data_IF_583039710049
#
_entry.id   IF_583039710049
#
_cell.length_a   1.000
_cell.length_b   1.000
_cell.length_c   1.000
_cell.angle_alpha   90.00
_cell.angle_beta   90.00
_cell.angle_gamma   90.00
#
_symmetry.space_group_name_H-M   'P 1'
#
loop_
_entity.id
_entity.type
_entity.pdbx_description
1 polymer ?
#
# COMPACT_ATOMS: atom_id res chain seq x y z
N UNK A 1 18.06 6.10 2.44
CA UNK A 1 17.46 5.89 1.02
C UNK A 1 16.36 7.27 1.24
N UNK A 2 16.04 7.42 0.17
CA UNK A 2 15.01 8.77 -0.23
C UNK A 2 13.99 8.41 -1.05
N UNK A 3 13.19 8.68 -1.55
CA UNK A 3 12.01 8.58 -2.84
C UNK A 3 12.29 9.88 -2.93
N UNK A 4 12.62 9.74 -4.77
CA UNK A 4 12.60 10.85 -5.46
C UNK A 4 11.87 12.29 -5.89
N UNK A 5 11.80 12.88 -5.78
CA UNK A 5 11.38 13.94 -5.85
C UNK A 5 10.14 14.37 -6.95
N UNK A 6 11.14 14.13 -8.41
CA UNK A 6 10.17 14.14 -9.50
C UNK A 6 8.84 12.73 -9.32
N UNK A 7 8.98 12.07 -8.29
CA UNK A 7 7.39 11.28 -8.20
C UNK A 7 6.93 12.03 -7.12
N UNK A 8 7.63 12.45 -6.18
CA UNK A 8 6.44 12.86 -5.14
C UNK A 8 5.77 14.25 -5.94
N UNK A 9 6.31 14.86 -6.77
CA UNK A 9 5.24 16.10 -7.18
C UNK A 9 3.96 15.38 -8.30
N UNK A 10 4.02 14.34 -8.25
CA UNK A 10 3.16 13.42 -9.13
C UNK A 10 1.96 12.84 -7.98
N UNK A 11 2.42 12.89 -6.52
CA UNK A 11 1.66 12.32 -5.54
C UNK A 11 0.65 13.41 -4.54
N UNK A 12 -0.75 13.43 -4.65
CA UNK A 12 -1.10 14.22 -3.74
C UNK A 12 -0.94 13.86 -1.77
N UNK A 13 -0.75 14.96 -1.04
CA UNK A 13 -1.09 15.36 0.21
C UNK A 13 -1.77 13.91 0.43
N UNK A 14 -1.45 13.28 1.74
CA UNK A 14 -2.20 12.02 2.73
C UNK A 14 -3.07 11.31 1.49
N UNK A 15 -2.38 11.07 0.16
CA UNK A 15 -2.30 10.01 -0.57
C UNK A 15 -1.56 8.72 -0.89
N UNK A 16 -1.59 7.52 -1.10
CA UNK A 16 -0.85 6.72 -1.49
C UNK A 16 -0.67 5.84 -2.45
N UNK A 17 0.73 6.25 -3.25
CA UNK A 17 0.71 5.46 -4.66
C UNK A 17 1.97 4.17 -4.44
N UNK A 18 1.42 2.99 -5.71
CA UNK A 18 2.54 2.18 -5.52
C UNK A 18 3.73 2.88 -6.26
N UNK A 19 4.65 2.32 -6.53
CA UNK A 19 6.04 2.74 -6.53
C UNK A 19 6.71 2.04 -7.52
N UNK A 20 7.60 1.04 -6.67
CA UNK A 20 8.50 0.03 -7.65
C UNK A 20 8.27 -1.51 -6.71
N UNK A 21 8.59 -2.25 -7.42
CA UNK A 21 7.94 -3.54 -7.14
C UNK A 21 6.81 -3.87 -6.06
N UNK A 22 7.03 -4.36 -4.83
CA UNK A 22 5.75 -4.21 -3.67
C UNK A 22 6.11 -3.18 -2.98
N UNK A 23 6.32 -1.86 -3.20
CA UNK A 23 6.40 -0.83 -2.21
C UNK A 23 5.64 0.54 -2.88
N UNK A 24 4.88 1.04 -1.88
CA UNK A 24 4.08 1.96 -1.85
C UNK A 24 4.26 2.85 -0.95
N UNK A 25 4.35 4.09 -1.55
CA UNK A 25 4.89 5.43 -1.14
C UNK A 25 3.38 6.22 -0.70
N UNK A 26 3.16 6.62 0.77
CA UNK A 26 2.41 7.27 1.17
C UNK A 26 3.00 8.97 1.70
N UNK A 27 2.83 9.99 0.90
CA UNK A 27 3.45 10.85 1.88
C UNK A 27 2.10 11.78 2.78
N UNK A 28 2.28 11.31 3.86
CA UNK A 28 1.66 11.69 4.71
C UNK A 28 2.47 12.22 5.99
N UNK A 29 1.96 12.66 7.20
CA UNK A 29 2.47 12.54 8.32
C UNK A 29 2.07 12.10 9.50
N UNK A 30 0.70 11.58 9.14
CA UNK A 30 0.42 10.00 10.07
C UNK A 30 0.48 8.99 9.62
N UNK A 31 1.74 8.47 10.33
CA UNK A 31 2.16 7.37 10.78
C UNK A 31 1.70 6.47 11.83
N UNK A 32 2.05 4.57 11.56
CA UNK A 32 0.96 4.18 12.98
C UNK A 32 1.81 3.95 13.77
N UNK A 33 2.07 4.08 14.82
CA UNK A 33 1.72 4.14 16.20
C UNK A 33 2.81 2.92 16.94
N UNK A 34 2.44 1.90 15.89
CA UNK A 34 3.14 0.39 16.24
C UNK A 34 3.67 -0.33 14.96
N UNK A 35 4.93 -1.05 14.88
CA UNK A 35 4.85 -1.97 13.78
C UNK A 35 4.51 -3.25 14.13
N UNK A 36 4.17 -3.38 15.20
CA UNK A 36 2.96 -4.92 14.83
C UNK A 36 2.13 -4.70 15.89
N UNK A 37 0.90 -4.32 14.70
CA UNK A 37 -0.66 -3.95 14.40
C UNK A 37 -1.32 -4.84 13.56
N UNK A 38 -2.42 -5.47 14.15
CA UNK A 38 -3.26 -6.07 12.78
C UNK A 38 -3.59 -5.09 11.80
N UNK A 39 -3.43 -5.98 10.66
CA UNK A 39 -3.72 -5.20 9.69
C UNK A 39 -4.85 -6.01 8.65
N UNK A 40 -5.96 -5.29 8.18
CA UNK A 40 -7.31 -5.95 7.11
C UNK A 40 -7.08 -5.46 5.41
N UNK A 41 -6.91 -6.39 4.95
CA UNK A 41 -6.93 -5.84 3.33
C UNK A 41 -8.20 -6.01 2.91
N UNK A 42 -8.70 -5.08 2.43
CA UNK A 42 -9.80 -5.16 1.27
C UNK A 42 -9.73 -4.45 0.13
N UNK A 43 -10.13 -5.07 -1.05
CA UNK A 43 -9.97 -5.10 -1.99
C UNK A 43 -11.70 -4.79 -2.84
N UNK A 44 -11.46 -3.91 -3.70
CA UNK A 44 -13.00 -3.02 -4.44
C UNK A 44 -12.10 -2.42 -5.64
N UNK A 45 -13.34 -2.69 -6.94
CA UNK A 45 -13.40 -2.09 -7.75
C UNK A 45 -14.20 -0.98 -8.15
N UNK A 46 -12.96 -0.33 -8.19
CA UNK A 46 -13.44 1.33 -9.00
C UNK A 46 -12.95 1.63 -10.91
N UNK A 47 -13.71 2.15 -11.36
CA UNK A 47 -13.78 2.58 -12.90
C UNK A 47 -13.25 1.62 -13.48
N UNK A 48 -13.14 0.32 -13.22
CA UNK A 48 -12.20 -1.25 -14.10
C UNK A 48 -11.02 -1.42 -13.31
N UNK A 49 -10.47 -0.70 -12.16
CA UNK A 49 -8.95 -0.65 -11.69
C UNK A 49 -9.50 -1.11 -10.16
N UNK A 50 -8.36 -1.78 -9.42
CA UNK A 50 -8.52 -2.46 -8.53
C UNK A 50 -7.90 -1.47 -7.11
N UNK A 51 -8.46 -1.29 -6.76
CA UNK A 51 -8.02 -0.47 -5.00
C UNK A 51 -7.96 -1.29 -3.89
N UNK A 52 -6.62 -1.30 -3.77
CA UNK A 52 -6.36 -1.74 -2.47
C UNK A 52 -6.21 -0.67 -1.29
N UNK A 53 -6.95 -1.29 -0.10
CA UNK A 53 -6.77 -0.63 1.29
C UNK A 53 -6.57 -1.60 2.30
N UNK A 54 -5.25 -1.00 3.20
CA UNK A 54 -5.04 -1.48 4.23
C UNK A 54 -5.71 -0.85 5.46
N UNK A 55 -6.50 -1.58 6.10
CA UNK A 55 -7.14 -1.21 7.55
C UNK A 55 -5.67 -1.48 8.32
N UNK A 56 -4.99 -0.38 9.02
CA UNK A 56 -3.93 -0.47 10.20
C UNK A 56 -4.93 -0.15 11.56
N UNK A 57 -5.54 -1.22 12.02
CA UNK A 57 -5.80 -1.02 13.57
C UNK A 57 -4.51 -0.66 14.10
N UNK A 58 -4.28 0.20 14.64
CA UNK A 58 -2.92 0.97 15.56
C UNK A 58 -3.86 1.59 16.90
N UNK A 59 -5.08 2.31 16.46
CA UNK A 59 -5.93 2.83 17.82
C UNK A 59 -7.05 2.39 17.38
N UNK A 60 -7.62 2.12 19.13
CA UNK A 60 -8.99 1.26 18.94
C UNK A 60 -10.49 2.13 18.40
N UNK A 61 -10.06 3.92 17.98
CA UNK A 61 -11.34 4.28 17.73
C UNK A 61 -10.81 5.28 16.13
N UNK A 62 -9.84 5.03 15.71
CA UNK A 62 -9.03 5.53 14.62
C UNK A 62 -7.85 5.20 14.01
N UNK A 63 -8.47 3.98 12.99
CA UNK A 63 -7.81 2.82 12.65
C UNK A 63 -6.86 3.78 11.02
N UNK A 64 -5.83 3.69 11.13
CA UNK A 64 -4.96 4.08 10.00
C UNK A 64 -5.37 3.19 8.13
N UNK A 65 -5.91 4.27 7.38
CA UNK A 65 -6.21 3.77 6.45
C UNK A 65 -4.83 3.93 4.72
N UNK A 66 -4.50 2.85 4.52
CA UNK A 66 -3.99 2.88 3.35
C UNK A 66 -4.54 2.40 2.14
N UNK A 67 -4.79 3.67 1.28
CA UNK A 67 -5.88 2.95 0.19
C UNK A 67 -4.84 3.66 -1.27
N UNK A 68 -4.57 2.34 -2.23
CA UNK A 68 -3.75 2.69 -3.38
C UNK A 68 -4.53 1.60 -4.83
N UNK A 69 -4.53 2.62 -5.88
CA UNK A 69 -4.93 1.23 -7.20
C UNK A 69 -3.43 0.51 -7.45
N UNK A 70 -4.03 -0.08 -8.13
CA UNK A 70 -2.92 -1.28 -8.53
C UNK A 70 -3.15 -1.94 -9.97
N UNK A 71 -1.39 -2.37 -10.18
CA UNK A 71 -1.54 -2.84 -11.88
C UNK A 71 -1.53 -3.87 -11.57
N UNK A 72 -1.14 -4.22 -12.89
CA UNK A 72 -1.01 -5.89 -12.91
C UNK A 72 0.67 -6.83 -12.44
N UNK A 73 1.60 -5.29 -12.99
CA UNK A 73 3.02 -5.19 -12.52
C UNK A 73 3.26 -5.20 -11.26
N UNK A 74 2.37 -4.48 -10.10
CA UNK A 74 2.26 -4.78 -8.94
C UNK A 74 2.00 -5.57 -8.52
N UNK A 75 0.52 -6.42 -8.80
CA UNK A 75 0.32 -7.90 -8.54
C UNK A 75 1.12 -8.71 -8.69
N UNK A 76 1.92 -8.70 -9.86
CA UNK A 76 2.95 -9.78 -10.05
C UNK A 76 3.91 -10.03 -8.60
N UNK A 77 4.57 -8.42 -8.56
CA UNK A 77 6.05 -8.07 -7.36
C UNK A 77 5.04 -8.35 -5.75
N UNK A 78 4.37 -8.46 -5.84
CA UNK A 78 3.29 -8.84 -4.34
C UNK A 78 3.10 -10.17 -4.62
N UNK A 79 2.47 -10.60 -5.52
CA UNK A 79 2.39 -12.49 -5.68
C UNK A 79 3.78 -12.98 -5.49
N UNK A 80 4.92 -12.74 -5.99
CA UNK A 80 6.53 -13.27 -5.98
C UNK A 80 6.78 -12.97 -4.10
N UNK A 81 6.81 -11.95 -4.09
CA UNK A 81 7.33 -11.11 -2.79
C UNK A 81 6.25 -11.29 -1.35
N UNK A 82 5.08 -11.82 -1.47
CA UNK A 82 4.03 -11.74 -0.54
C UNK A 82 4.18 -11.06 0.68
N UNK A 83 4.62 -9.33 0.33
CA UNK A 83 4.90 -8.64 0.89
C UNK A 83 4.45 -7.24 0.44
N UNK A 84 3.75 -6.30 1.18
CA UNK A 84 3.46 -5.09 0.30
C UNK A 84 4.62 -4.22 1.73
N UNK A 85 5.07 -3.65 0.88
CA UNK A 85 5.86 -2.20 2.13
C UNK A 85 5.70 -1.08 1.67
N UNK A 86 4.85 -0.35 2.34
CA UNK A 86 4.46 0.57 3.17
C UNK A 86 5.87 1.75 3.36
N UNK A 87 5.75 3.07 2.92
CA UNK A 87 6.85 3.72 3.05
C UNK A 87 6.16 5.09 3.15
N UNK A 88 6.07 5.69 4.23
CA UNK A 88 5.64 6.70 5.13
C UNK A 88 6.35 7.67 4.56
N UNK A 89 6.45 8.49 4.27
CA UNK A 89 7.29 9.61 3.69
C UNK A 89 6.86 11.33 4.08
N UNK A 90 7.85 12.11 4.25
CA UNK A 90 7.64 13.33 4.02
C UNK A 90 8.16 14.28 2.73
N UNK A 91 6.91 15.54 2.55
CA UNK A 91 7.40 16.42 1.49
C UNK A 91 8.74 16.52 0.55
N UNK A 92 9.80 16.28 1.77
CA UNK A 92 10.97 16.12 1.34
C UNK A 92 11.50 14.36 0.23
N UNK A 93 10.69 13.67 0.96
CA UNK A 93 11.30 12.18 0.23
C UNK A 93 11.64 11.64 1.08
N UNK A 94 12.17 12.11 2.52
CA UNK A 94 12.90 11.65 3.46
C UNK A 94 11.50 9.85 3.89
N UNK A 95 11.92 9.33 3.99
CA UNK A 95 11.21 8.08 4.46
C UNK A 95 11.14 8.37 6.11
N UNK A 96 10.61 8.47 7.20
CA UNK A 96 10.09 8.96 8.17
C UNK A 96 9.61 7.56 8.90
N UNK A 97 8.77 6.52 8.31
CA UNK A 97 8.51 4.94 8.37
C UNK A 97 8.39 4.54 7.48
N UNK A 98 9.26 2.91 7.77
CA UNK A 98 8.54 2.02 7.02
C UNK A 98 7.90 0.69 7.50
N UNK A 99 6.62 -0.02 7.18
CA UNK A 99 5.52 -0.37 7.67
C UNK A 99 5.49 -1.63 6.35
N UNK A 100 5.84 -3.21 6.77
CA UNK A 100 5.86 -3.93 6.00
C UNK A 100 4.17 -5.05 6.40
N UNK A 101 3.46 -5.85 5.35
CA UNK A 101 2.51 -5.84 5.56
C UNK A 101 2.55 -7.54 5.00
N UNK A 102 2.70 -8.87 5.53
CA UNK A 102 2.69 -9.77 4.93
C UNK A 102 1.05 -9.72 4.21
N UNK A 103 1.29 -10.69 3.28
CA UNK A 103 0.31 -11.38 2.38
C UNK A 103 -0.08 -12.75 2.70
N UNK A 104 -1.50 -12.98 2.73
CA UNK A 104 -1.56 -14.65 2.25
C UNK A 104 -1.46 -15.10 1.44
N UNK A 105 -1.37 -15.99 1.00
CA UNK A 105 -1.97 -16.90 -0.28
C UNK A 105 -3.21 -16.51 -0.60
N UNK A 106 -4.10 -16.69 0.03
CA UNK A 106 -5.91 -16.30 0.35
C UNK A 106 -6.02 -14.79 -0.48
N UNK A 107 -5.34 -13.97 0.40
CA UNK A 107 -4.99 -12.54 -0.27
C UNK A 107 -4.87 -12.15 -1.74
N UNK A 108 -3.89 -12.99 -2.10
CA UNK A 108 -3.12 -13.03 -3.81
C UNK A 108 -3.86 -13.32 -4.14
N UNK A 109 -5.16 -14.80 -4.09
CA UNK A 109 -5.88 -15.17 -4.92
C UNK A 109 -7.35 -14.39 -4.52
N UNK A 110 -7.07 -13.34 -4.18
CA UNK A 110 -8.75 -12.14 -3.66
C UNK A 110 -8.12 -11.45 -5.05
N UNK A 111 -7.35 -10.95 -4.58
CA UNK A 111 -6.48 -9.63 -5.50
C UNK A 111 -6.67 -10.39 -7.19
N UNK A 112 -6.38 -11.39 -7.28
CA UNK A 112 -6.07 -11.77 -8.75
C UNK A 112 -7.82 -12.30 -9.08
N UNK A 113 -8.23 -12.23 -8.19
CA UNK A 113 -9.83 -12.56 -8.89
C UNK A 113 -10.41 -11.24 -9.39
N UNK A 114 -9.71 -10.14 -8.70
CA UNK A 114 -10.31 -8.61 -8.62
C UNK A 114 -9.98 -8.18 -9.70
N UNK A 115 -9.00 -8.19 -10.14
CA UNK A 115 -7.96 -7.98 -11.19
C UNK A 115 -8.51 -8.80 -12.58
N UNK A 116 -9.60 -9.72 -12.46
CA UNK A 116 -10.17 -10.78 -13.80
C UNK A 116 -8.51 -11.34 -14.23
N UNK A 117 -7.50 -11.82 -13.43
CA UNK A 117 -6.46 -12.13 -13.57
C UNK A 117 -6.26 -13.80 -13.50
N UNK A 118 -6.24 -14.55 -14.03
CA UNK A 118 -6.67 -16.05 -14.28
C UNK A 118 -6.08 -16.39 -13.07
N UNK A 119 -6.77 -17.73 -12.64
CA UNK A 119 -6.40 -19.05 -11.34
C UNK A 119 -5.36 -19.15 -11.49
#
# INVERSE_FOLDING_TARGET
MRVSKDFLEKVERDSCVPYRDSEVVCLTEDLPGSDNVPVQLEVDREGGNVLLRHVIMDREDNPLYVEYFIDRNFLESISSTKTVSILFVNVEGDIRKRFSIPLSDEDIRLIRSEMRIGS
#
